data_IF_062354200726
#
_entry.id   IF_062354200726
#
_cell.length_a   1.000
_cell.length_b   1.000
_cell.length_c   1.000
_cell.angle_alpha   90.00
_cell.angle_beta   90.00
_cell.angle_gamma   90.00
#
_symmetry.space_group_name_H-M   'P 1'
#
loop_
_entity.id
_entity.type
_entity.pdbx_description
1 polymer ?
#
# COMPACT_ATOMS: atom_id res chain seq x y z
N UNK A 1 -7.83 3.72 10.77
CA UNK A 1 -7.28 4.73 9.61
C UNK A 1 -6.88 3.39 8.70
N UNK A 2 -7.38 3.84 6.82
CA UNK A 2 -7.07 3.01 5.51
C UNK A 2 -5.86 3.63 5.42
N UNK A 3 -5.09 3.18 4.98
CA UNK A 3 -3.61 3.41 4.27
C UNK A 3 -3.79 3.16 3.03
N UNK A 4 -2.94 3.55 2.28
CA UNK A 4 -2.12 4.16 0.66
C UNK A 4 -3.64 3.87 -0.07
N UNK A 5 -5.04 4.27 0.01
CA UNK A 5 -6.23 4.66 -0.60
C UNK A 5 -5.40 4.88 -1.84
N UNK A 6 -5.75 4.58 -3.00
CA UNK A 6 -5.91 5.25 -4.39
C UNK A 6 -7.30 6.25 -5.01
N UNK A 7 -6.70 7.21 -4.93
CA UNK A 7 -7.66 8.37 -5.43
C UNK A 7 -7.68 8.79 -6.60
N UNK A 8 -8.31 8.29 -7.74
CA UNK A 8 -8.40 8.77 -9.23
C UNK A 8 -9.11 10.23 -9.25
N UNK A 9 -8.39 10.93 -9.25
CA UNK A 9 -8.95 12.38 -9.96
C UNK A 9 -9.34 12.42 -11.71
N UNK A 10 -9.81 13.16 -11.77
CA UNK A 10 -10.04 13.88 -13.11
C UNK A 10 -9.08 14.73 -13.69
N UNK A 11 -8.59 13.97 -14.96
CA UNK A 11 -7.66 15.17 -15.46
C UNK A 11 -6.30 15.15 -14.50
N UNK A 12 -5.88 14.16 -13.55
CA UNK A 12 -4.71 13.85 -12.98
C UNK A 12 -4.31 12.48 -12.89
N UNK A 13 -3.19 12.15 -12.47
CA UNK A 13 -2.67 10.97 -12.24
C UNK A 13 -2.82 10.79 -10.82
N UNK A 14 -3.29 9.29 -10.73
CA UNK A 14 -3.84 8.59 -9.76
C UNK A 14 -2.71 9.38 -8.47
N UNK A 15 -3.24 9.23 -6.88
CA UNK A 15 -2.67 9.26 -5.90
C UNK A 15 -2.66 8.78 -4.64
N UNK A 16 -1.76 8.23 -4.19
CA UNK A 16 -1.69 7.58 -2.77
C UNK A 16 -2.39 8.92 -1.60
N UNK A 17 -3.06 8.21 -0.80
CA UNK A 17 -3.10 8.60 0.36
C UNK A 17 -3.77 8.19 1.75
N UNK A 18 -4.08 8.44 3.01
CA UNK A 18 -4.40 7.74 4.05
C UNK A 18 -5.42 8.59 4.59
N UNK A 19 -6.64 7.60 4.38
CA UNK A 19 -8.21 8.01 4.65
C UNK A 19 -8.27 7.72 6.42
N UNK A 20 -9.25 8.82 7.37
CA UNK A 20 -9.64 8.21 8.56
C UNK A 20 -10.71 7.15 8.58
N UNK A 21 -11.45 7.32 7.66
CA UNK A 21 -12.40 6.21 7.87
C UNK A 21 -13.29 5.75 6.09
N UNK A 22 -13.90 5.07 6.28
CA UNK A 22 -14.81 4.14 4.61
C UNK A 22 -15.53 5.58 4.35
N UNK A 23 -15.19 5.49 3.15
CA UNK A 23 -16.39 7.02 2.42
C UNK A 23 -17.87 6.02 2.47
N UNK A 24 -18.64 7.42 3.23
CA UNK A 24 -20.23 7.15 3.26
C UNK A 24 -21.01 7.67 2.31
N UNK A 25 -22.08 7.16 1.90
CA UNK A 25 -23.17 7.49 0.61
C UNK A 25 -23.42 9.06 1.06
N UNK A 26 -23.20 9.55 1.97
CA UNK A 26 -23.37 11.10 2.41
C UNK A 26 -22.21 11.96 1.99
N UNK A 27 -21.13 11.51 1.84
CA UNK A 27 -20.10 12.59 1.89
C UNK A 27 -20.11 13.09 0.55
N UNK A 28 -19.51 13.89 0.27
CA UNK A 28 -19.52 15.33 -0.53
C UNK A 28 -18.06 15.72 -0.78
N UNK A 29 -17.26 15.33 -0.01
CA UNK A 29 -15.86 15.36 -0.28
C UNK A 29 -15.05 14.20 0.68
N UNK A 30 -13.88 14.07 0.31
CA UNK A 30 -12.90 12.88 1.14
C UNK A 30 -12.08 14.11 2.09
N UNK A 31 -11.42 13.48 3.15
CA UNK A 31 -10.66 14.28 3.84
C UNK A 31 -9.66 12.96 4.02
N UNK A 32 -8.58 13.33 3.65
CA UNK A 32 -7.53 12.35 3.75
C UNK A 32 -5.92 13.06 4.52
N UNK A 33 -5.16 12.51 4.21
CA UNK A 33 -4.00 12.51 4.38
C UNK A 33 -3.09 12.15 4.09
N UNK A 34 -1.63 12.61 4.53
CA UNK A 34 -0.30 11.79 3.58
C UNK A 34 -0.61 11.82 1.86
N UNK A 35 -0.82 12.90 1.44
CA UNK A 35 -0.89 12.66 -0.36
C UNK A 35 0.56 12.38 -1.06
N UNK A 36 0.42 11.33 -1.58
CA UNK A 36 1.40 11.28 -2.52
C UNK A 36 1.34 10.92 -3.64
N UNK A 37 2.16 10.46 -4.85
CA UNK A 37 2.19 10.20 -6.19
C UNK A 37 2.63 8.83 -5.77
N UNK A 38 2.13 7.96 -7.05
CA UNK A 38 2.15 6.31 -7.12
C UNK A 38 3.48 5.89 -6.62
N UNK A 39 4.71 6.82 -7.17
CA UNK A 39 6.04 6.44 -6.94
C UNK A 39 6.45 6.74 -5.27
N UNK A 40 5.63 7.16 -4.49
CA UNK A 40 5.40 7.90 -3.18
C UNK A 40 6.04 9.64 -3.26
N UNK A 41 6.12 10.15 -4.20
CA UNK A 41 7.01 11.15 -4.10
C UNK A 41 5.86 12.65 -3.89
N UNK A 42 5.94 13.28 -3.32
CA UNK A 42 5.35 14.33 -2.82
C UNK A 42 4.63 15.21 -4.12
N UNK A 43 3.21 15.31 -4.64
CA UNK A 43 2.44 15.90 -5.94
C UNK A 43 3.18 17.58 -5.86
N UNK A 44 3.42 17.73 -6.95
CA UNK A 44 4.01 19.29 -7.60
C UNK A 44 2.87 20.16 -6.99
N UNK A 45 1.60 20.25 -6.94
CA UNK A 45 0.61 21.21 -6.41
C UNK A 45 0.60 21.25 -4.98
N UNK A 46 1.48 20.49 -4.18
CA UNK A 46 1.63 20.40 -2.66
C UNK A 46 2.44 20.46 -1.79
N UNK A 47 2.29 21.65 -1.34
CA UNK A 47 3.13 22.36 -0.50
C UNK A 47 4.03 21.77 0.74
N UNK A 48 3.08 21.41 1.92
CA UNK A 48 3.07 21.13 3.11
C UNK A 48 2.33 19.03 2.77
N UNK A 49 3.46 18.38 2.52
CA UNK A 49 2.63 16.91 2.69
C UNK A 49 2.03 16.23 4.16
N UNK A 50 2.09 17.21 5.07
CA UNK A 50 1.88 16.61 6.37
C UNK A 50 0.27 17.31 6.24
N UNK A 51 -0.21 17.79 5.16
CA UNK A 51 -1.40 18.35 5.37
C UNK A 51 -2.58 17.93 5.96
N UNK A 52 -3.89 18.21 5.86
CA UNK A 52 -5.10 17.66 5.58
C UNK A 52 -5.20 18.52 4.19
N UNK A 53 -6.05 17.10 3.88
CA UNK A 53 -5.89 17.41 2.09
C UNK A 53 -8.10 16.76 2.12
N UNK A 54 -8.56 18.10 1.08
CA UNK A 54 -9.86 18.05 1.13
C UNK A 54 -10.20 17.46 -0.98
N UNK A 55 -10.46 16.91 -0.87
CA UNK A 55 -11.10 16.77 -2.18
C UNK A 55 -12.70 16.36 -2.51
N UNK A 56 -13.05 17.63 -3.26
CA UNK A 56 -14.64 16.98 -3.78
C UNK A 56 -15.11 16.20 -4.43
N UNK A 57 -15.95 15.19 -4.41
CA UNK A 57 -16.36 13.80 -4.72
C UNK A 57 -16.34 14.04 -6.44
N UNK A 58 -17.24 15.68 -6.56
CA UNK A 58 -17.21 15.93 -7.94
C UNK A 58 -16.58 15.95 -8.88
N UNK A 59 -14.76 15.81 -8.17
CA UNK A 59 -13.67 15.81 -9.38
C UNK A 59 -13.21 14.18 -9.46
N UNK A 60 -13.62 13.41 -8.29
CA UNK A 60 -12.95 11.70 -7.72
C UNK A 60 -14.16 11.23 -8.89
N UNK A 61 -12.98 10.60 -10.12
CA UNK A 61 -13.85 9.21 -10.66
C UNK A 61 -14.38 7.73 -9.47
N UNK A 62 -13.10 7.37 -8.81
CA UNK A 62 -13.06 6.37 -7.83
C UNK A 62 -12.35 6.39 -6.94
N UNK A 63 -12.15 5.67 -5.91
CA UNK A 63 -11.43 5.27 -4.91
C UNK A 63 -10.80 3.77 -4.70
N UNK A 64 -9.44 3.20 -4.69
CA UNK A 64 -9.38 1.90 -4.83
C UNK A 64 -8.76 2.02 -3.09
N UNK A 65 -9.60 0.94 -2.44
CA UNK A 65 -9.19 0.59 -0.97
C UNK A 65 -8.63 -0.71 -1.18
N UNK A 66 -7.69 -1.31 -0.49
CA UNK A 66 -7.20 -2.73 -0.43
C UNK A 66 -7.98 -3.27 0.60
N UNK A 67 -8.89 -4.60 0.54
CA UNK A 67 -9.88 -5.06 1.38
C UNK A 67 -9.33 -4.91 2.73
N UNK A 68 -8.32 -5.23 3.02
CA UNK A 68 -7.40 -5.27 4.56
C UNK A 68 -7.60 -4.57 4.70
N UNK A 69 -7.04 -3.50 4.09
CA UNK A 69 -7.45 -1.91 5.33
C UNK A 69 -8.33 -1.36 5.56
N UNK A 70 -9.58 -1.39 4.83
CA UNK A 70 -10.94 -1.33 4.78
C UNK A 70 -11.54 -1.97 5.97
N UNK A 71 -11.33 -2.97 6.75
CA UNK A 71 -11.54 -3.81 7.75
C UNK A 71 -10.83 -3.65 8.71
N UNK A 72 -10.72 -2.65 9.87
CA UNK A 72 -9.45 -2.36 10.51
C UNK A 72 -9.49 -3.52 11.66
N UNK A 73 -9.59 -4.77 11.54
CA UNK A 73 -9.21 -6.23 11.99
C UNK A 73 -8.90 -6.86 10.77
N UNK A 74 -7.67 -6.99 10.42
CA UNK A 74 -7.43 -8.36 10.27
C UNK A 74 -5.87 -8.27 10.68
N UNK A 75 -5.31 -8.75 12.00
CA UNK A 75 -4.44 -9.05 12.62
C UNK A 75 -3.60 -10.16 10.91
N UNK A 76 -3.11 -9.65 10.48
CA UNK A 76 -2.24 -10.61 9.67
C UNK A 76 -1.31 -11.67 10.54
N UNK A 77 -1.97 -12.94 10.41
CA UNK A 77 -0.90 -13.80 11.19
C UNK A 77 0.50 -13.81 11.10
N UNK A 78 1.21 -13.25 11.39
CA UNK A 78 2.66 -13.08 11.68
C UNK A 78 3.16 -14.49 12.31
N UNK A 79 2.99 -15.30 11.51
CA UNK A 79 3.17 -16.98 10.56
C UNK A 79 4.88 -16.41 10.68
N UNK A 80 6.27 -15.79 11.38
CA UNK A 80 7.40 -16.07 11.43
C UNK A 80 7.43 -17.50 11.22
N UNK A 81 7.82 -17.89 10.32
CA UNK A 81 8.37 -19.54 10.08
C UNK A 81 9.32 -19.32 11.46
N UNK A 82 9.43 -20.18 12.55
CA UNK A 82 10.28 -20.11 13.41
C UNK A 82 10.91 -21.55 12.77
N UNK A 83 12.45 -21.07 12.36
CA UNK A 83 13.33 -21.54 11.74
C UNK A 83 14.45 -21.98 12.48
N UNK A 84 14.53 -22.61 13.91
CA UNK A 84 14.92 -23.02 15.17
C UNK A 84 16.28 -23.08 14.23
N UNK A 85 17.33 -22.07 13.42
CA UNK A 85 18.88 -22.89 13.14
C UNK A 85 19.72 -22.18 14.22
N UNK A 86 20.58 -23.22 15.00
CA UNK A 86 21.10 -22.65 15.75
C UNK A 86 22.42 -21.70 15.69
N UNK A 87 22.45 -20.54 16.86
CA UNK A 87 23.36 -19.97 16.71
C UNK A 87 24.88 -20.39 16.26
N UNK A 88 25.18 -19.76 14.83
CA UNK A 88 26.85 -18.51 14.63
C UNK A 88 26.99 -17.49 14.15
N UNK A 89 27.32 -16.36 14.97
CA UNK A 89 28.11 -15.70 14.45
C UNK A 89 28.28 -14.83 13.19
N UNK A 90 28.01 -14.17 12.74
CA UNK A 90 29.46 -13.31 12.04
C UNK A 90 28.15 -12.35 10.59
N UNK A 91 28.96 -10.99 10.09
CA UNK A 91 28.83 -10.24 9.41
C UNK A 91 28.59 -10.95 8.15
N UNK A 92 27.86 -10.37 7.04
CA UNK A 92 28.41 -9.34 5.98
C UNK A 92 27.29 -9.11 4.87
N UNK A 93 27.52 -8.46 4.07
CA UNK A 93 26.50 -8.07 3.17
C UNK A 93 27.16 -9.41 1.37
N UNK A 94 25.38 -10.08 1.33
CA UNK A 94 26.16 -10.94 0.32
C UNK A 94 24.50 -10.32 -0.74
N UNK A 95 24.47 -10.60 -1.83
CA UNK A 95 23.65 -10.49 -2.68
C UNK A 95 23.12 -12.01 -2.47
N UNK A 96 21.35 -12.06 -2.55
CA UNK A 96 21.23 -13.51 -2.45
C UNK A 96 21.23 -13.85 -3.68
N UNK A 97 22.05 -14.66 -3.89
CA UNK A 97 22.24 -16.10 -5.29
C UNK A 97 20.91 -16.40 -5.10
N UNK A 98 19.25 -16.00 -5.52
CA UNK A 98 18.56 -17.30 -5.24
C UNK A 98 18.43 -18.21 -6.24
N UNK A 99 19.14 -19.19 -6.31
CA UNK A 99 19.20 -20.31 -7.00
C UNK A 99 17.96 -21.12 -7.18
N UNK A 100 17.00 -20.84 -7.87
CA UNK A 100 15.71 -21.55 -7.74
C UNK A 100 15.60 -22.88 -7.95
N UNK A 101 15.22 -23.99 -7.51
CA UNK A 101 15.05 -25.11 -7.53
C UNK A 101 13.98 -25.43 -8.60
N UNK A 102 14.45 -26.74 -9.03
CA UNK A 102 14.25 -27.20 -10.16
C UNK A 102 12.38 -28.11 -10.14
N UNK A 103 12.62 -28.27 -8.44
CA UNK A 103 10.57 -28.51 -8.59
C UNK A 103 10.00 -27.15 -8.65
N UNK A 104 10.29 -26.18 -8.46
CA UNK A 104 9.77 -24.97 -8.31
C UNK A 104 9.24 -24.51 -9.70
N UNK A 105 10.19 -24.70 -10.37
CA UNK A 105 9.80 -24.52 -12.59
C UNK A 105 8.96 -26.16 -13.18
N UNK A 106 9.09 -27.27 -12.48
CA UNK A 106 8.44 -28.23 -12.59
C UNK A 106 6.72 -27.58 -12.57
N UNK A 107 6.17 -27.08 -10.96
CA UNK A 107 4.92 -26.96 -11.00
C UNK A 107 4.40 -25.19 -12.19
N UNK A 108 4.98 -24.68 -12.37
CA UNK A 108 4.53 -23.65 -13.08
C UNK A 108 4.32 -24.36 -14.75
N UNK A 109 5.25 -25.45 -14.81
CA UNK A 109 4.87 -25.71 -16.11
C UNK A 109 3.79 -26.59 -16.44
N UNK A 110 3.42 -27.10 -15.40
CA UNK A 110 2.06 -27.71 -14.98
C UNK A 110 0.65 -27.14 -14.56
N UNK A 111 1.43 -25.87 -14.83
CA UNK A 111 -0.82 -25.21 -14.86
C UNK A 111 -0.87 -24.57 -16.57
#
# INVERSE_FOLDING_TARGET
MIRNAVIHITNEQPLLADLYEMPGTRDVSLICTNVRMLDGKKPLFIDHASSVFVFPYLHIRFIEIVAAEATGTLESPVEKPETTVPDQSGNDDSEADLELDEDFLRRIREV
#
